data_IF_414032599172
#
_entry.id   IF_414032599172
#
_cell.length_a   1.000
_cell.length_b   1.000
_cell.length_c   1.000
_cell.angle_alpha   90.00
_cell.angle_beta   90.00
_cell.angle_gamma   90.00
#
_symmetry.space_group_name_H-M   'P 1'
#
loop_
_entity.id
_entity.type
_entity.pdbx_description
1 polymer ?
#
# COMPACT_ATOMS: atom_id res chain seq x y z
N UNK A 1 -16.93 10.93 -10.48
CA UNK A 1 -17.60 9.90 -10.31
C UNK A 1 -16.18 8.79 -10.34
N UNK A 2 -16.40 7.91 -9.00
CA UNK A 2 -15.49 7.24 -8.65
C UNK A 2 -15.06 6.13 -9.75
N UNK A 3 -13.81 5.92 -10.44
CA UNK A 3 -13.62 4.70 -11.56
C UNK A 3 -12.64 3.93 -10.86
N UNK A 4 -14.05 2.69 -10.28
CA UNK A 4 -13.71 1.70 -9.40
C UNK A 4 -12.95 0.66 -10.54
N UNK A 5 -13.37 0.25 -11.53
CA UNK A 5 -11.96 -0.42 -12.06
C UNK A 5 -10.50 -0.20 -12.04
N UNK A 6 -10.16 1.36 -11.90
CA UNK A 6 -9.10 1.59 -12.27
C UNK A 6 -9.06 1.45 -10.51
N UNK A 7 -9.35 1.95 -9.78
CA UNK A 7 -9.03 1.39 -8.69
C UNK A 7 -8.02 0.18 -7.87
N UNK A 8 -9.57 -0.51 -8.36
CA UNK A 8 -9.16 -2.12 -7.92
C UNK A 8 -7.83 -2.76 -8.99
N UNK A 9 -7.68 -2.07 -10.24
CA UNK A 9 -6.40 -2.59 -11.10
C UNK A 9 -4.67 -1.22 -10.58
N UNK A 10 -5.36 -0.77 -9.98
CA UNK A 10 -4.33 -0.47 -8.79
C UNK A 10 -4.01 -0.76 -8.01
N UNK A 11 -4.84 -1.19 -6.95
CA UNK A 11 -4.77 -2.32 -5.67
C UNK A 11 -4.25 -3.82 -6.12
N UNK A 12 -4.75 -4.08 -7.30
CA UNK A 12 -3.42 -5.50 -7.73
C UNK A 12 -2.37 -5.03 -8.19
N UNK A 13 -1.88 -3.96 -8.72
CA UNK A 13 -0.47 -3.50 -8.82
C UNK A 13 0.29 -3.44 -7.45
N UNK A 14 -0.29 -2.70 -6.47
CA UNK A 14 0.25 -2.32 -5.50
C UNK A 14 0.81 -3.87 -4.70
N UNK A 15 -0.28 -4.77 -4.96
CA UNK A 15 -0.54 -6.15 -4.04
C UNK A 15 0.46 -6.71 -4.89
N UNK A 16 0.68 -6.84 -5.63
CA UNK A 16 1.74 -7.31 -6.73
C UNK A 16 3.35 -7.18 -6.14
N UNK A 17 3.43 -5.57 -6.39
CA UNK A 17 4.52 -5.19 -5.51
C UNK A 17 5.22 -5.18 -4.26
N UNK A 18 4.20 -5.30 -3.50
CA UNK A 18 4.55 -5.67 -1.95
C UNK A 18 4.62 -7.29 -2.02
N UNK A 19 3.81 -7.95 -2.54
CA UNK A 19 3.62 -9.53 -2.80
C UNK A 19 5.60 -9.97 -2.95
N UNK A 20 5.80 -9.21 -3.97
CA UNK A 20 7.63 -8.87 -4.05
C UNK A 20 8.72 -9.01 -3.20
N UNK A 21 8.37 -7.99 -2.72
CA UNK A 21 9.13 -7.50 -1.29
C UNK A 21 9.11 -8.59 -0.82
N UNK A 22 7.97 -8.25 0.19
CA UNK A 22 7.18 -9.01 1.65
C UNK A 22 6.61 -10.71 1.25
N UNK A 23 6.11 -10.96 0.32
CA UNK A 23 5.52 -11.84 0.13
C UNK A 23 3.80 -11.89 0.47
N UNK A 24 3.26 -12.76 1.25
CA UNK A 24 1.95 -12.76 1.61
C UNK A 24 1.75 -11.65 2.49
N UNK A 25 1.76 -10.88 2.79
CA UNK A 25 1.92 -10.60 4.12
C UNK A 25 1.35 -9.12 4.62
N UNK A 26 -0.08 -9.06 3.43
CA UNK A 26 -0.80 -8.42 3.33
C UNK A 26 -1.98 -8.63 4.50
N UNK A 27 -2.37 -7.47 5.34
CA UNK A 27 -3.50 -7.72 6.41
C UNK A 27 -4.67 -7.45 5.72
N UNK A 28 -4.35 -6.02 5.11
CA UNK A 28 -5.65 -5.10 4.38
C UNK A 28 -5.43 -4.55 3.36
N UNK A 29 -5.69 -3.93 2.20
CA UNK A 29 -5.46 -3.60 1.31
C UNK A 29 -7.00 -2.53 0.23
N UNK A 30 -7.25 -1.47 0.87
CA UNK A 30 -8.65 -0.81 0.52
C UNK A 30 -8.26 0.75 0.23
N UNK A 31 -9.46 1.25 -0.50
CA UNK A 31 -9.73 2.82 -1.41
C UNK A 31 -10.38 3.63 0.28
N UNK A 32 -9.54 4.86 0.13
CA UNK A 32 -10.29 5.47 0.90
C UNK A 32 -11.17 6.95 0.19
N UNK A 33 -11.57 6.65 0.33
CA UNK A 33 -12.50 7.84 -0.40
C UNK A 33 -12.21 9.76 0.13
N UNK A 34 -11.61 9.65 1.41
CA UNK A 34 -11.59 10.79 2.17
C UNK A 34 -9.39 11.77 1.78
N UNK A 35 -9.23 10.14 1.73
CA UNK A 35 -7.55 10.97 1.15
C UNK A 35 -7.56 10.54 -0.08
N UNK A 36 -8.44 10.16 -1.26
CA UNK A 36 -8.31 9.69 -2.58
C UNK A 36 -7.00 8.88 -2.44
N UNK A 37 -6.87 8.29 -1.89
CA UNK A 37 -6.42 7.07 -1.80
C UNK A 37 -6.23 5.69 -1.81
N UNK A 38 -5.22 4.83 -1.94
CA UNK A 38 -5.34 3.24 -1.66
C UNK A 38 -4.00 3.42 -0.25
N UNK A 39 -4.68 2.53 0.92
CA UNK A 39 -4.42 2.33 1.68
C UNK A 39 -4.32 0.94 1.97
N UNK A 40 -2.55 0.46 2.77
CA UNK A 40 -1.94 -0.71 2.81
C UNK A 40 -1.78 -1.24 4.28
N UNK A 41 -1.82 -1.89 4.81
CA UNK A 41 -1.84 -2.58 5.80
C UNK A 41 -1.00 -3.88 5.84
N UNK A 42 0.07 -3.85 6.19
CA UNK A 42 1.02 -5.05 6.50
C UNK A 42 0.80 -6.28 7.37
N UNK A 43 0.99 -7.44 7.61
CA UNK A 43 1.13 -8.21 8.65
C UNK A 43 2.41 -8.34 9.51
N UNK A 44 3.39 -7.54 9.05
CA UNK A 44 4.93 -7.10 9.02
C UNK A 44 5.13 -5.90 9.89
N UNK A 45 6.48 -6.01 10.61
CA UNK A 45 6.63 -4.35 10.73
C UNK A 45 8.16 -4.30 10.25
N UNK A 46 7.99 -3.11 8.78
CA UNK A 46 9.33 -3.00 8.20
C UNK A 46 10.23 -2.20 8.53
N UNK A 47 11.65 -2.47 8.78
CA UNK A 47 12.30 -1.30 9.14
C UNK A 47 12.07 0.02 8.07
N UNK A 48 12.34 1.47 8.72
CA UNK A 48 12.35 2.35 7.48
C UNK A 48 12.82 2.44 6.35
N UNK A 49 14.09 1.63 6.61
CA UNK A 49 14.71 2.06 4.99
C UNK A 49 14.43 1.31 4.01
N UNK A 50 13.39 0.09 4.26
CA UNK A 50 12.70 -1.25 3.72
C UNK A 50 11.48 -0.57 3.30
N UNK A 51 11.05 0.27 4.32
CA UNK A 51 9.54 0.81 3.74
C UNK A 51 9.95 1.98 2.55
N UNK A 52 11.19 2.95 2.87
CA UNK A 52 10.74 3.75 1.99
C UNK A 52 11.10 3.05 0.52
N UNK A 53 12.33 1.69 0.32
CA UNK A 53 12.40 0.85 -0.39
C UNK A 53 11.21 0.76 -1.33
N UNK A 54 10.46 0.03 -0.31
CA UNK A 54 8.96 -0.72 -0.96
C UNK A 54 8.46 0.65 -1.73
N UNK A 55 8.13 1.48 -0.82
CA UNK A 55 7.51 3.20 -1.45
C UNK A 55 7.92 3.39 -3.07
N UNK A 56 9.57 3.14 -3.02
CA UNK A 56 10.02 3.69 -4.53
C UNK A 56 9.14 2.77 -6.01
N UNK A 57 8.94 1.86 -4.95
CA UNK A 57 8.57 0.67 -6.51
C UNK A 57 6.96 0.49 -6.98
N UNK A 58 6.10 1.53 -5.71
CA UNK A 58 5.10 1.46 -5.98
C UNK A 58 4.99 2.68 -7.58
N UNK A 59 3.79 2.44 -8.50
CA UNK A 59 4.16 3.39 -9.58
C UNK A 59 3.16 4.94 -9.14
N UNK A 60 1.93 4.57 -8.11
CA UNK A 60 1.61 5.37 -7.72
C UNK A 60 2.50 6.26 -6.53
N UNK A 61 2.31 7.94 -6.42
CA UNK A 61 2.59 8.21 -4.80
C UNK A 61 2.54 7.79 -3.94
N UNK A 62 3.82 7.01 -3.10
CA UNK A 62 3.68 6.25 -1.81
C UNK A 62 4.10 6.95 -0.71
N UNK A 63 3.22 7.00 0.55
CA UNK A 63 4.13 7.20 1.59
C UNK A 63 3.94 6.75 2.56
N UNK A 64 4.62 6.21 4.07
CA UNK A 64 4.87 5.31 4.90
C UNK A 64 4.16 6.01 5.77
N UNK A 65 2.61 5.62 6.22
CA UNK A 65 2.21 5.86 7.23
C UNK A 65 1.99 5.74 8.77
N UNK A 66 3.64 4.93 8.92
CA UNK A 66 3.36 4.44 10.09
C UNK A 66 3.19 3.12 10.48
N UNK A 67 3.10 2.94 11.96
CA UNK A 67 3.02 1.51 12.47
C UNK A 67 1.56 1.33 12.56
N UNK A 68 0.48 0.54 12.20
CA UNK A 68 -0.54 0.06 12.68
C UNK A 68 -0.73 -1.18 13.65
N UNK A 69 -1.56 -1.72 13.88
CA UNK A 69 -2.10 -2.84 14.59
C UNK A 69 -1.34 -4.13 14.50
N UNK A 70 -1.06 -4.37 13.44
CA UNK A 70 -0.71 -5.77 12.24
C UNK A 70 0.67 -5.38 11.92
N UNK A 71 0.75 -4.23 11.24
CA UNK A 71 1.90 -3.96 10.46
C UNK A 71 2.34 -2.72 10.18
N UNK A 72 3.06 -2.14 9.42
CA UNK A 72 3.64 -1.28 8.57
C UNK A 72 2.30 -0.48 7.61
N UNK A 73 2.33 0.52 7.40
CA UNK A 73 0.70 1.29 7.05
C UNK A 73 1.97 1.92 5.48
N UNK A 74 1.08 2.23 4.36
CA UNK A 74 1.26 2.61 3.35
C UNK A 74 0.02 3.57 2.72
N UNK A 75 0.29 4.62 2.07
CA UNK A 75 -0.72 5.30 1.51
C UNK A 75 -0.48 5.59 0.40
N UNK A 76 -1.44 5.39 -0.44
CA UNK A 76 -0.51 5.43 -2.22
C UNK A 76 -1.69 6.34 -2.79
N UNK A 77 -1.13 7.57 -3.47
CA UNK A 77 -2.34 8.70 -3.65
C UNK A 77 -2.13 8.21 -4.83
N UNK A 78 -3.78 8.91 -5.54
CA UNK A 78 -4.32 8.58 -6.81
C UNK A 78 -3.99 10.15 -7.32
#
# INVERSE_FOLDING_TARGET
MTDWDSIWRLQDEARAVVNAVVGENIWNIGFSHERQAIEIELTVHLEEEKASDLCSQFSLTADYDGEGSHGTLFVLYL
#
